data_IF_026001049028
#
_entry.id   IF_026001049028
#
_cell.length_a   1.000
_cell.length_b   1.000
_cell.length_c   1.000
_cell.angle_alpha   90.00
_cell.angle_beta   90.00
_cell.angle_gamma   90.00
#
_symmetry.space_group_name_H-M   'P 1'
#
loop_
_entity.id
_entity.type
_entity.pdbx_description
1 polymer ?
#
# COMPACT_ATOMS: atom_id res chain seq x y z
N UNK A 1 10.32 2.66 -33.10
CA UNK A 1 11.37 2.76 -33.69
C UNK A 1 11.38 4.29 -33.51
N UNK A 2 12.48 5.10 -33.11
CA UNK A 2 12.51 6.70 -33.03
C UNK A 2 12.85 7.06 -34.57
N UNK A 3 12.56 7.94 -34.98
CA UNK A 3 12.68 8.62 -36.26
C UNK A 3 14.27 9.41 -35.35
N UNK A 4 15.41 9.41 -36.61
CA UNK A 4 16.56 9.37 -36.69
C UNK A 4 16.94 11.11 -35.71
N UNK A 5 16.06 12.33 -36.35
CA UNK A 5 15.78 13.06 -35.36
C UNK A 5 15.74 13.49 -33.96
N UNK A 6 15.11 12.46 -33.65
CA UNK A 6 14.72 12.46 -31.91
C UNK A 6 15.62 11.19 -31.64
N UNK A 7 16.59 11.04 -31.38
CA UNK A 7 17.44 9.81 -30.83
C UNK A 7 18.49 11.02 -30.08
N UNK A 8 18.27 9.95 -29.02
CA UNK A 8 19.66 10.39 -27.82
C UNK A 8 18.81 12.28 -26.97
N UNK A 9 17.58 12.33 -27.45
CA UNK A 9 17.23 13.40 -26.83
C UNK A 9 17.06 12.92 -25.11
N UNK A 10 16.86 11.37 -24.76
CA UNK A 10 15.89 11.01 -24.01
C UNK A 10 14.78 10.50 -23.62
N UNK A 11 14.00 11.10 -25.28
CA UNK A 11 12.67 10.56 -25.87
C UNK A 11 12.38 9.09 -25.79
N UNK A 12 13.43 8.06 -25.96
CA UNK A 12 13.38 6.90 -25.45
C UNK A 12 12.70 6.32 -24.46
N UNK A 13 13.49 6.89 -23.56
CA UNK A 13 13.55 6.63 -21.88
C UNK A 13 12.33 6.54 -21.57
N UNK A 14 11.21 7.93 -22.39
CA UNK A 14 10.23 8.95 -21.40
C UNK A 14 8.51 7.46 -21.98
N UNK A 15 9.37 7.20 -23.61
CA UNK A 15 8.20 6.55 -24.41
C UNK A 15 8.31 5.03 -24.02
N UNK A 16 8.94 4.34 -22.79
CA UNK A 16 9.29 2.71 -22.75
C UNK A 16 8.40 3.07 -21.27
N UNK A 17 8.90 4.03 -20.56
CA UNK A 17 8.21 4.63 -19.23
C UNK A 17 6.56 4.81 -19.40
N UNK A 18 5.96 5.34 -20.06
CA UNK A 18 5.11 5.71 -20.57
C UNK A 18 4.06 4.32 -21.16
N UNK A 19 4.89 3.57 -21.77
CA UNK A 19 4.52 2.28 -22.36
C UNK A 19 4.64 1.27 -21.03
N UNK A 20 5.53 1.44 -20.22
CA UNK A 20 5.09 0.61 -19.11
C UNK A 20 4.62 0.87 -17.96
N UNK A 21 4.22 2.26 -17.79
CA UNK A 21 3.21 2.52 -16.93
C UNK A 21 1.68 2.35 -17.48
N UNK A 22 1.35 2.35 -18.97
CA UNK A 22 -0.29 1.95 -19.35
C UNK A 22 0.08 0.57 -19.32
N UNK A 23 1.24 -0.21 -19.63
CA UNK A 23 0.81 -1.91 -19.33
C UNK A 23 0.58 -2.49 -17.94
N UNK A 24 0.64 -1.42 -17.18
CA UNK A 24 0.35 -2.10 -15.42
C UNK A 24 -0.55 -0.91 -15.05
N UNK A 25 -1.41 0.22 -15.90
CA UNK A 25 -2.70 0.18 -15.79
C UNK A 25 -3.57 -0.78 -16.50
N UNK A 26 -3.36 -1.24 -17.03
CA UNK A 26 -4.44 -2.42 -18.05
C UNK A 26 -4.65 -3.54 -17.61
N UNK A 27 -2.75 -4.05 -17.21
CA UNK A 27 -2.25 -5.25 -16.88
C UNK A 27 -2.08 -5.27 -15.28
N UNK A 28 -2.64 -5.22 -14.38
CA UNK A 28 -2.20 -5.00 -12.73
C UNK A 28 -1.35 -6.22 -12.10
N UNK A 29 0.07 -6.08 -11.67
CA UNK A 29 0.81 -7.08 -11.13
C UNK A 29 0.70 -8.64 -12.08
N UNK A 30 1.23 -7.79 -13.64
CA UNK A 30 2.03 -9.10 -14.51
C UNK A 30 3.38 -8.47 -15.30
N UNK A 31 4.02 -9.58 -14.79
CA UNK A 31 5.46 -9.02 -15.90
C UNK A 31 5.52 -8.59 -17.16
N UNK A 32 6.72 -7.66 -17.18
CA UNK A 32 6.25 -7.04 -18.53
C UNK A 32 7.39 -7.78 -19.02
N UNK A 33 7.55 -8.43 -20.50
CA UNK A 33 8.93 -9.18 -20.71
C UNK A 33 8.92 -8.89 -22.22
N UNK A 34 10.33 -8.70 -22.60
CA UNK A 34 10.48 -8.13 -23.80
C UNK A 34 11.88 -8.90 -24.33
N UNK A 35 11.66 -8.83 -25.71
CA UNK A 35 13.05 -9.70 -26.26
C UNK A 35 13.90 -8.23 -26.91
N UNK A 36 15.06 -8.38 -26.25
CA UNK A 36 16.19 -6.68 -26.35
C UNK A 36 16.94 -7.11 -27.00
N UNK A 37 17.89 -6.45 -28.10
CA UNK A 37 19.39 -6.72 -28.26
C UNK A 37 20.15 -6.80 -27.73
N UNK A 38 20.71 -7.09 -27.45
CA UNK A 38 22.05 -7.59 -26.56
C UNK A 38 22.89 -6.07 -26.68
N UNK A 39 23.10 -5.44 -27.49
CA UNK A 39 24.10 -3.96 -27.86
C UNK A 39 22.71 -3.09 -26.87
N UNK A 40 21.36 -3.11 -26.31
CA UNK A 40 20.32 -2.39 -25.41
C UNK A 40 20.44 -2.87 -23.93
N UNK A 41 21.17 -4.06 -23.80
CA UNK A 41 20.92 -4.73 -22.23
C UNK A 41 21.36 -3.37 -21.13
N UNK A 42 22.00 -2.92 -21.19
CA UNK A 42 22.34 -1.59 -20.28
C UNK A 42 21.39 -0.81 -20.24
N UNK A 43 21.02 -0.15 -21.62
CA UNK A 43 19.68 0.71 -21.92
C UNK A 43 18.50 0.28 -21.24
N UNK A 44 18.03 -1.36 -21.09
CA UNK A 44 16.88 -1.57 -19.89
C UNK A 44 16.94 -2.17 -18.92
N UNK A 45 18.42 -2.58 -18.55
CA UNK A 45 18.80 -2.44 -17.10
C UNK A 45 18.46 -1.28 -16.57
N UNK A 46 19.23 0.60 -17.16
CA UNK A 46 18.95 1.57 -16.70
C UNK A 46 17.32 1.91 -16.26
N UNK A 47 16.05 0.88 -17.15
CA UNK A 47 15.27 1.12 -16.80
C UNK A 47 14.69 0.41 -16.05
N UNK A 48 14.93 -0.40 -15.18
CA UNK A 48 14.69 -1.34 -13.96
C UNK A 48 14.38 -2.90 -14.97
N UNK A 49 14.56 -3.48 -15.85
CA UNK A 49 14.45 -4.94 -16.73
C UNK A 49 15.96 -5.44 -16.10
N UNK A 50 15.06 -6.93 -15.78
CA UNK A 50 16.50 -7.99 -15.27
C UNK A 50 16.88 -8.96 -16.55
N UNK A 51 17.81 -9.54 -17.11
CA UNK A 51 18.16 -10.62 -17.88
C UNK A 51 17.07 -11.77 -17.63
N UNK A 52 16.60 -12.17 -18.26
CA UNK A 52 15.90 -13.51 -17.79
C UNK A 52 16.23 -14.39 -19.20
N UNK A 53 16.93 -15.41 -18.54
CA UNK A 53 17.62 -16.20 -19.56
C UNK A 53 19.02 -16.69 -20.61
N UNK A 54 19.15 -16.85 -21.51
CA UNK A 54 20.20 -16.44 -22.24
C UNK A 54 20.39 -15.97 -23.56
N UNK A 55 21.55 -15.52 -23.87
CA UNK A 55 21.39 -15.09 -25.62
C UNK A 55 21.20 -15.65 -25.91
N UNK A 56 20.13 -15.11 -27.70
CA UNK A 56 19.91 -16.13 -29.10
C UNK A 56 19.67 -15.26 -29.78
N UNK A 57 19.75 -16.08 -31.24
CA UNK A 57 19.77 -15.24 -32.54
C UNK A 57 18.61 -15.19 -33.02
N UNK A 58 18.25 -13.74 -33.55
CA UNK A 58 17.04 -13.37 -33.67
C UNK A 58 17.18 -12.40 -34.88
N UNK A 59 16.62 -12.80 -35.90
CA UNK A 59 16.77 -12.27 -37.82
C UNK A 59 18.42 -11.94 -37.92
N UNK A 60 19.42 -13.07 -37.42
CA UNK A 60 20.90 -12.72 -37.64
C UNK A 60 21.52 -11.96 -36.53
N UNK A 61 20.49 -11.43 -35.41
CA UNK A 61 21.21 -10.66 -34.44
C UNK A 61 21.24 -11.07 -33.39
N UNK A 62 22.35 -11.01 -32.12
CA UNK A 62 21.91 -11.63 -30.89
C UNK A 62 20.94 -10.55 -30.14
N UNK A 63 20.40 -11.57 -29.73
CA UNK A 63 18.72 -10.90 -28.34
C UNK A 63 18.88 -11.71 -27.07
N UNK A 64 18.69 -11.26 -26.38
CA UNK A 64 18.33 -11.40 -24.79
C UNK A 64 17.29 -10.86 -24.20
N UNK A 65 16.81 -12.12 -23.79
CA UNK A 65 15.09 -11.70 -22.59
C UNK A 65 15.14 -11.00 -21.54
N UNK A 66 14.44 -10.41 -21.55
CA UNK A 66 14.58 -8.88 -20.34
C UNK A 66 12.86 -9.34 -19.66
N UNK A 67 12.87 -9.24 -18.27
CA UNK A 67 11.48 -8.83 -17.76
C UNK A 67 11.89 -7.62 -16.67
N UNK A 68 10.59 -7.10 -16.25
CA UNK A 68 10.60 -6.23 -15.45
C UNK A 68 9.44 -6.91 -14.59
N UNK A 69 9.82 -6.80 -13.30
CA UNK A 69 9.01 -7.24 -12.11
C UNK A 69 7.52 -6.17 -11.76
N UNK A 70 6.45 -7.03 -11.58
CA UNK A 70 5.05 -5.95 -10.97
C UNK A 70 5.98 -5.29 -9.80
N UNK A 71 5.34 -3.94 -9.84
CA UNK A 71 5.71 -2.88 -8.54
C UNK A 71 4.54 -3.15 -7.69
N UNK A 72 4.11 -3.93 -7.15
CA UNK A 72 3.15 -4.31 -5.96
C UNK A 72 2.49 -2.90 -5.69
N UNK A 73 3.25 -1.83 -4.57
CA UNK A 73 3.07 -0.83 -4.08
C UNK A 73 2.66 0.61 -4.83
N UNK A 74 3.00 0.56 -6.02
CA UNK A 74 2.22 1.42 -7.23
C UNK A 74 0.91 1.91 -7.56
N UNK A 75 0.70 -0.05 -7.36
CA UNK A 75 -0.63 -0.37 -7.78
C UNK A 75 -1.99 0.12 -6.85
N UNK A 76 -1.75 0.26 -5.49
CA UNK A 76 -2.61 0.61 -4.41
C UNK A 76 -2.24 1.95 -4.35
N UNK A 77 -1.26 2.75 -4.42
CA UNK A 77 -0.51 4.34 -4.42
C UNK A 77 -1.66 4.82 -5.63
N UNK A 78 -1.66 4.52 -7.11
CA UNK A 78 -1.84 5.01 -7.75
C UNK A 78 -3.48 4.39 -8.28
N UNK A 79 -4.35 3.14 -7.71
CA UNK A 79 -5.35 3.15 -7.79
C UNK A 79 -6.12 4.40 -6.84
N UNK A 80 -5.46 4.66 -5.84
CA UNK A 80 -6.02 5.55 -4.43
C UNK A 80 -6.04 7.18 -5.32
N UNK A 81 -4.91 7.36 -5.51
CA UNK A 81 -4.75 8.58 -6.73
C UNK A 81 -5.64 9.42 -7.80
N UNK A 82 -5.78 8.17 -8.44
CA UNK A 82 -6.67 7.91 -9.71
C UNK A 82 -8.31 8.38 -9.33
N UNK A 83 -8.45 7.56 -8.15
CA UNK A 83 -9.45 7.72 -7.16
C UNK A 83 -9.84 8.96 -6.86
N UNK A 84 -8.83 9.84 -6.26
CA UNK A 84 -8.76 11.21 -5.86
C UNK A 84 -8.35 12.28 -7.22
N UNK A 85 -8.05 11.60 -8.36
CA UNK A 85 -8.04 12.62 -9.82
C UNK A 85 -9.05 12.65 -10.34
N UNK A 86 -9.61 11.36 -10.46
CA UNK A 86 -11.02 11.37 -10.96
C UNK A 86 -12.06 12.29 -10.95
N UNK A 87 -12.65 12.88 -11.90
CA UNK A 87 -13.57 13.95 -11.86
C UNK A 87 -14.41 14.10 -11.08
N UNK A 88 -14.80 13.17 -10.42
CA UNK A 88 -15.62 12.58 -8.95
C UNK A 88 -15.27 13.12 -8.17
N UNK A 89 -13.92 14.04 -7.89
CA UNK A 89 -13.62 14.70 -6.85
C UNK A 89 -14.37 15.45 -5.88
N UNK A 90 -15.48 16.41 -6.37
CA UNK A 90 -16.19 17.07 -6.37
C UNK A 90 -17.81 16.05 -5.70
N UNK A 91 -18.01 14.96 -6.41
CA UNK A 91 -19.09 14.93 -5.81
C UNK A 91 -18.59 13.69 -4.82
N UNK A 92 -17.48 13.63 -4.14
CA UNK A 92 -16.69 12.45 -3.13
C UNK A 92 -16.66 13.48 -1.82
N UNK A 93 -16.35 15.03 -2.10
CA UNK A 93 -16.22 15.56 -1.21
C UNK A 93 -18.05 16.04 -0.77
N UNK A 94 -18.87 16.18 -1.93
CA UNK A 94 -20.59 16.86 -1.17
C UNK A 94 -20.65 15.38 -0.25
N UNK A 95 -20.51 14.32 -1.20
CA UNK A 95 -20.90 12.87 -0.25
C UNK A 95 -20.19 12.87 1.37
N UNK A 96 -19.07 13.16 1.55
CA UNK A 96 -18.42 13.25 2.62
C UNK A 96 -19.02 14.22 3.84
N UNK A 97 -19.24 15.55 2.93
CA UNK A 97 -20.09 16.95 3.47
C UNK A 97 -21.43 16.62 4.46
N UNK A 98 -21.99 15.98 2.63
CA UNK A 98 -23.52 15.15 3.70
C UNK A 98 -23.27 14.25 4.89
N UNK A 99 -22.46 13.25 4.35
CA UNK A 99 -22.26 12.11 5.63
C UNK A 99 -22.15 12.94 6.94
N UNK A 100 -20.97 13.96 6.89
CA UNK A 100 -20.58 14.33 8.39
C UNK A 100 -22.10 15.33 9.04
N UNK A 101 -22.96 15.83 8.34
CA UNK A 101 -23.58 16.84 8.25
C UNK A 101 -24.95 15.68 9.17
N UNK A 102 -24.99 14.62 8.45
CA UNK A 102 -26.22 14.13 8.86
C UNK A 102 -25.57 12.97 10.77
N UNK A 103 -24.15 13.24 10.38
CA UNK A 103 -23.76 12.31 11.01
C UNK A 103 -23.73 13.16 12.77
N UNK A 104 -23.12 14.37 12.33
CA UNK A 104 -23.30 15.42 13.59
C UNK A 104 -24.42 16.04 13.75
N UNK A 105 -25.51 15.65 13.50
CA UNK A 105 -27.29 16.07 13.68
C UNK A 105 -27.24 14.47 14.81
N UNK A 106 -26.63 13.23 14.34
CA UNK A 106 -26.63 12.17 15.34
C UNK A 106 -25.71 11.82 16.41
N UNK A 107 -24.84 12.81 16.57
CA UNK A 107 -23.63 12.31 17.44
C UNK A 107 -24.60 13.70 18.87
N UNK A 108 -25.72 13.31 19.43
CA UNK A 108 -25.63 13.28 21.03
C UNK A 108 -24.49 12.01 21.84
N UNK A 109 -23.84 13.17 22.22
CA UNK A 109 -23.03 12.53 23.37
C UNK A 109 -21.84 10.99 23.47
N UNK A 110 -21.21 11.22 22.53
CA UNK A 110 -20.07 10.07 22.90
C UNK A 110 -19.31 10.10 23.98
N UNK A 111 -19.79 8.86 24.56
CA UNK A 111 -19.07 8.82 26.05
C UNK A 111 -17.86 8.67 25.60
N UNK A 112 -16.72 9.33 25.79
CA UNK A 112 -15.66 9.73 25.06
C UNK A 112 -14.50 8.94 26.65
N UNK A 113 -14.64 8.81 27.58
CA UNK A 113 -14.79 8.09 28.74
C UNK A 113 -14.77 6.70 28.45
N UNK A 114 -15.81 6.18 27.80
CA UNK A 114 -15.19 4.67 27.83
C UNK A 114 -14.34 4.26 26.72
N UNK A 115 -13.57 4.82 25.70
CA UNK A 115 -13.19 4.59 25.21
C UNK A 115 -11.56 4.79 25.11
N UNK A 116 -10.95 5.27 26.54
CA UNK A 116 -9.58 5.67 26.37
C UNK A 116 -8.68 5.34 27.45
N UNK A 117 -9.63 4.17 28.48
CA UNK A 117 -8.51 3.48 29.13
C UNK A 117 -8.39 1.66 29.10
N UNK A 118 -7.10 1.62 29.06
CA UNK A 118 -6.42 0.20 28.56
C UNK A 118 -6.09 -0.07 29.94
N UNK A 119 -5.91 -0.66 31.17
CA UNK A 119 -4.84 -0.84 32.42
C UNK A 119 -3.78 -1.47 31.97
N UNK A 120 -2.35 -1.24 32.11
CA UNK A 120 -1.01 -1.98 31.68
C UNK A 120 -0.43 -2.71 33.17
N UNK A 121 -0.50 -3.98 33.30
CA UNK A 121 -0.15 -4.86 34.52
C UNK A 121 0.75 -5.49 33.61
N UNK A 122 2.33 -5.91 33.57
CA UNK A 122 3.60 -6.54 33.67
C UNK A 122 3.22 -6.40 32.17
N UNK A 123 3.67 -5.43 31.05
CA UNK A 123 3.45 -4.94 30.12
C UNK A 123 2.57 -5.77 28.99
N UNK A 124 1.22 -6.12 29.73
CA UNK A 124 0.83 -6.45 28.76
C UNK A 124 -1.13 -5.91 29.24
N UNK A 125 -1.42 -5.83 28.05
CA UNK A 125 -2.67 -5.08 27.81
C UNK A 125 -3.79 -5.81 28.33
N UNK A 126 -4.45 -5.11 29.74
CA UNK A 126 -5.84 -5.85 29.80
C UNK A 126 -6.87 -5.53 30.20
N UNK A 127 -8.40 -5.93 29.23
CA UNK A 127 -9.76 -5.42 28.94
C UNK A 127 -9.96 -4.54 30.76
N UNK A 128 -10.76 -4.10 30.98
CA UNK A 128 -11.64 -3.32 31.86
C UNK A 128 -11.92 -4.18 32.59
N UNK A 129 -12.87 -5.29 32.07
CA UNK A 129 -13.68 -6.27 33.03
C UNK A 129 -12.79 -7.31 33.86
N UNK A 130 -11.54 -7.47 32.91
CA UNK A 130 -10.21 -8.33 34.03
C UNK A 130 -9.65 -7.86 34.72
N UNK A 131 -9.74 -6.20 34.72
CA UNK A 131 -8.64 -5.27 35.68
C UNK A 131 -10.26 -5.34 36.82
N UNK A 132 -11.19 -4.86 37.06
CA UNK A 132 -12.11 -5.18 37.93
C UNK A 132 -12.26 -6.41 38.51
N UNK A 133 -12.37 -7.61 38.04
CA UNK A 133 -12.16 -8.70 38.52
C UNK A 133 -10.97 -9.15 39.46
N UNK A 134 -9.96 -8.70 38.79
CA UNK A 134 -8.81 -8.61 40.04
C UNK A 134 -8.93 -7.70 41.06
N UNK A 135 -8.96 -6.69 40.97
CA UNK A 135 -9.35 -5.88 42.06
C UNK A 135 -10.66 -6.55 43.35
N UNK A 136 -11.52 -7.06 42.81
CA UNK A 136 -12.74 -7.67 43.38
C UNK A 136 -11.93 -8.63 43.88
N UNK A 137 -10.76 -9.46 43.27
CA UNK A 137 -10.23 -10.45 43.87
C UNK A 137 -9.21 -10.54 45.12
N UNK A 138 -8.64 -9.39 44.73
CA UNK A 138 -7.86 -8.72 45.54
C UNK A 138 -8.33 -8.29 47.28
N UNK A 139 -9.72 -7.62 47.17
CA UNK A 139 -10.01 -7.20 48.38
C UNK A 139 -10.72 -8.36 49.09
N UNK A 140 -11.28 -9.26 47.94
CA UNK A 140 -12.09 -10.30 48.82
C UNK A 140 -11.04 -10.88 49.57
N UNK A 141 -9.73 -11.65 49.33
CA UNK A 141 -8.03 -11.72 49.87
C UNK A 141 -8.44 -10.79 51.21
N UNK A 142 -8.29 -9.81 50.83
CA UNK A 142 -7.61 -9.10 52.34
C UNK A 142 -9.01 -8.98 53.18
N UNK A 143 -10.06 -9.25 52.55
CA UNK A 143 -11.17 -9.22 53.57
C UNK A 143 -11.06 -10.42 54.78
N UNK A 144 -10.43 -11.51 53.88
CA UNK A 144 -10.69 -13.21 54.27
C UNK A 144 -9.29 -12.98 55.32
N UNK A 145 -8.41 -12.54 54.86
CA UNK A 145 -6.75 -12.49 55.81
C UNK A 145 -6.91 -11.77 57.09
N UNK A 146 -7.94 -10.18 57.22
CA UNK A 146 -8.05 -9.61 58.20
C UNK A 146 -9.51 -10.34 58.85
N UNK A 147 -9.94 -10.75 58.79
CA UNK A 147 -11.37 -11.81 59.57
C UNK A 147 -10.68 -13.14 60.19
N UNK A 148 -10.03 -13.77 59.71
CA UNK A 148 -9.18 -14.67 60.55
C UNK A 148 -7.89 -14.56 61.72
N UNK A 149 -7.53 -13.01 62.05
CA UNK A 149 -6.89 -12.43 62.92
C UNK A 149 -7.34 -12.10 64.06
N UNK A 150 -8.42 -12.33 64.18
CA UNK A 150 -9.41 -11.99 65.17
C UNK A 150 -10.27 -13.20 66.17
#
# INVERSE_FOLDING_TARGET
>A
MLARAYRSNGIGKQLIEEGVKKSQQLFANIEIKISAQLGLKEYYEDLGFSIKGEKYLEDGIEHIQMILSPNLKYSLYENCLNLIRSKSFILTIGLFVSISFVLSTFIKEVQTESLNWVAKIDDKYISRSKFERYLNSITNSRRFDNANIQ
#
